data_IF_201839087193
#
_entry.id   IF_201839087193
#
_cell.length_a   1.000
_cell.length_b   1.000
_cell.length_c   1.000
_cell.angle_alpha   90.00
_cell.angle_beta   90.00
_cell.angle_gamma   90.00
#
_symmetry.space_group_name_H-M   'P 1'
#
loop_
_entity.id
_entity.type
_entity.pdbx_description
1 polymer ?
#
# COMPACT_ATOMS: atom_id res chain seq x y z
N UNK A 1 -5.77 -3.90 -13.03
CA UNK A 1 -4.77 -5.60 -12.31
C UNK A 1 -4.74 -6.58 -12.53
N UNK A 2 -3.25 -6.99 -12.99
CA UNK A 2 -2.84 -8.01 -12.69
C UNK A 2 -2.94 -9.27 -12.17
N UNK A 3 -3.10 -9.13 -10.98
CA UNK A 3 -3.44 -10.18 -9.97
C UNK A 3 -2.54 -10.92 -9.06
N UNK A 4 -0.89 -10.08 -9.81
CA UNK A 4 0.30 -10.77 -9.06
C UNK A 4 0.92 -10.00 -7.57
N UNK A 5 0.28 -8.95 -7.42
CA UNK A 5 0.52 -8.47 -5.47
C UNK A 5 -1.04 -8.06 -5.30
N UNK A 6 -1.90 -9.30 -4.72
CA UNK A 6 -3.29 -9.26 -4.60
C UNK A 6 -3.41 -8.45 -3.05
N UNK A 7 -2.59 -7.87 -2.29
CA UNK A 7 -2.49 -6.86 -0.97
C UNK A 7 -2.45 -5.80 -1.52
N UNK A 8 -1.41 -5.46 -2.51
CA UNK A 8 -1.41 -4.09 -2.95
C UNK A 8 -2.43 -3.85 -3.99
N UNK A 9 -2.83 -4.91 -4.74
CA UNK A 9 -4.43 -4.84 -5.76
C UNK A 9 -5.27 -4.09 -4.68
N UNK A 10 -5.41 -4.60 -3.27
CA UNK A 10 -6.58 -4.41 -2.51
C UNK A 10 -6.47 -3.40 -1.83
N UNK A 11 -5.32 -2.87 -1.20
CA UNK A 11 -4.65 -1.22 -1.06
C UNK A 11 -5.06 -0.57 -2.19
N UNK A 12 -4.65 -0.36 -3.48
CA UNK A 12 -5.09 0.51 -4.09
C UNK A 12 -6.27 0.55 -4.95
N UNK A 13 -7.17 -0.69 -4.90
CA UNK A 13 -8.38 -0.74 -5.65
C UNK A 13 -9.65 -0.47 -4.28
N UNK A 14 -9.50 -0.73 -3.01
CA UNK A 14 -10.45 -1.08 -2.24
C UNK A 14 -10.32 0.26 -0.97
N UNK A 15 -9.15 1.20 -1.07
CA UNK A 15 -8.67 1.63 0.35
C UNK A 15 -8.69 3.07 -0.62
N UNK A 16 -7.55 3.38 -1.29
CA UNK A 16 -7.35 4.20 -2.55
C UNK A 16 -8.50 4.47 -3.37
N UNK A 17 -9.81 4.15 -3.22
CA UNK A 17 -10.65 4.19 -4.34
C UNK A 17 -11.37 5.94 -3.69
N UNK A 18 -12.57 6.11 -4.71
CA UNK A 18 -12.55 7.97 -4.73
C UNK A 18 -13.48 8.53 -3.86
N UNK A 19 -13.60 7.60 -2.80
CA UNK A 19 -14.15 8.38 -1.52
C UNK A 19 -13.33 7.77 -0.38
N UNK A 20 -11.82 8.29 -0.41
CA UNK A 20 -11.01 7.70 0.64
C UNK A 20 -11.03 8.63 1.73
N UNK A 21 -11.09 10.00 1.40
CA UNK A 21 -11.09 11.04 2.00
C UNK A 21 -12.58 10.70 2.77
N UNK A 22 -13.98 10.45 2.21
CA UNK A 22 -14.85 9.92 3.37
C UNK A 22 -14.83 9.05 4.16
N UNK A 23 -14.19 8.03 3.87
CA UNK A 23 -13.88 6.71 4.77
C UNK A 23 -13.11 6.59 5.86
N UNK A 24 -11.88 7.16 5.02
CA UNK A 24 -10.37 6.49 5.86
C UNK A 24 -9.90 7.79 6.86
N UNK A 25 -10.06 9.28 5.57
CA UNK A 25 -9.56 10.27 5.87
C UNK A 25 -8.84 11.11 4.90
N UNK A 26 -8.75 12.45 4.81
CA UNK A 26 -8.19 12.91 3.66
C UNK A 26 -6.03 13.15 3.47
N UNK A 27 -5.75 12.40 4.60
CA UNK A 27 -4.25 12.29 3.93
C UNK A 27 -4.25 10.98 3.87
N UNK A 28 -3.05 10.65 3.23
CA UNK A 28 -2.17 9.82 2.90
C UNK A 28 -2.49 8.51 3.99
N UNK A 29 -2.15 8.71 4.98
CA UNK A 29 -1.91 8.20 6.39
C UNK A 29 -2.65 7.13 6.68
N UNK A 30 -4.11 8.23 6.54
CA UNK A 30 -5.01 8.10 7.10
C UNK A 30 -5.71 6.68 6.41
N UNK A 31 -5.95 6.46 5.48
CA UNK A 31 -5.91 5.46 4.10
C UNK A 31 -5.12 4.21 4.55
N UNK A 32 -4.07 4.35 4.48
CA UNK A 32 -3.05 3.23 5.06
C UNK A 32 -3.41 2.90 6.30
N UNK A 33 -3.57 3.31 7.25
CA UNK A 33 -3.82 3.19 8.95
C UNK A 33 -5.38 2.38 8.92
N UNK A 34 -6.07 2.43 8.04
CA UNK A 34 -7.50 2.45 8.01
C UNK A 34 -7.50 0.69 6.92
N UNK A 35 -5.96 0.46 6.05
CA UNK A 35 -6.15 -0.78 5.68
C UNK A 35 -5.57 -1.43 6.98
N UNK A 36 -4.63 -1.15 7.36
CA UNK A 36 -3.64 -1.73 8.15
C UNK A 36 -4.47 -2.02 9.57
N UNK A 37 -5.56 -1.48 9.71
CA UNK A 37 -6.09 -1.74 11.35
C UNK A 37 -6.83 -3.08 11.05
N UNK A 38 -7.82 -2.94 9.72
CA UNK A 38 -8.63 -4.14 8.97
C UNK A 38 -7.85 -5.33 8.69
N UNK A 39 -6.15 -5.50 8.13
CA UNK A 39 -5.67 -6.41 7.57
C UNK A 39 -5.02 -7.55 8.88
N UNK A 40 -5.30 -8.87 8.65
CA UNK A 40 -4.31 -9.50 9.09
C UNK A 40 -2.79 -9.61 9.13
N UNK A 41 -2.49 -9.69 10.20
CA UNK A 41 -0.73 -10.36 10.26
C UNK A 41 -0.42 -10.52 8.97
N UNK A 42 -0.99 -11.36 8.39
CA UNK A 42 -0.64 -12.61 6.84
C UNK A 42 -0.79 -11.85 5.95
N UNK A 43 -1.82 -10.91 5.77
CA UNK A 43 -1.66 -9.74 4.78
C UNK A 43 -0.79 -8.22 4.59
N UNK A 44 -0.53 -7.81 6.37
CA UNK A 44 0.36 -7.29 6.27
C UNK A 44 1.57 -7.75 5.96
N UNK A 45 2.21 -8.80 6.42
CA UNK A 45 3.56 -9.30 5.68
C UNK A 45 3.67 -9.40 4.37
N UNK A 46 2.49 -10.11 3.95
CA UNK A 46 2.49 -10.20 2.02
C UNK A 46 2.17 -9.03 1.55
N UNK A 47 1.68 -7.51 1.80
CA UNK A 47 1.79 -6.33 1.23
C UNK A 47 3.61 -6.03 1.24
N UNK A 48 4.25 -6.03 2.78
CA UNK A 48 5.50 -6.03 2.63
C UNK A 48 6.41 -6.58 1.34
N UNK A 49 5.75 -8.19 1.59
CA UNK A 49 6.80 -8.81 0.81
C UNK A 49 6.55 -8.47 -1.16
N UNK A 50 5.11 -8.18 -1.17
CA UNK A 50 4.53 -7.76 -2.49
C UNK A 50 5.41 -6.03 -3.08
N UNK A 51 5.60 -5.66 -1.97
CA UNK A 51 5.91 -4.28 -2.46
C UNK A 51 7.64 -4.21 -2.49
N UNK A 52 8.17 -5.40 -1.92
CA UNK A 52 9.41 -5.49 -2.24
C UNK A 52 9.71 -6.29 -3.36
N UNK A 53 9.09 -7.32 -3.76
CA UNK A 53 9.63 -7.89 -5.11
C UNK A 53 8.98 -6.91 -6.02
N UNK A 54 8.03 -5.96 -6.27
CA UNK A 54 8.03 -5.03 -7.25
C UNK A 54 8.98 -3.98 -7.30
N UNK A 55 9.66 -3.64 -6.28
CA UNK A 55 10.67 -2.50 -5.93
C UNK A 55 12.13 -3.15 -6.96
N UNK A 56 12.09 -4.76 -6.28
CA UNK A 56 13.57 -5.69 -6.47
C UNK A 56 13.51 -6.09 -7.89
N UNK A 57 12.06 -6.05 -8.69
CA UNK A 57 12.25 -7.04 -9.80
C UNK A 57 11.99 -5.85 -11.48
N UNK A 58 11.72 -4.81 -10.41
CA UNK A 58 11.89 -3.09 -10.94
C UNK A 58 12.69 -2.44 -11.80
N UNK A 59 13.33 -2.87 -12.86
CA UNK A 59 14.02 -1.83 -13.92
C UNK A 59 13.83 -0.13 -13.93
N UNK A 60 12.62 -0.09 -13.91
CA UNK A 60 12.01 1.53 -13.58
C UNK A 60 10.94 0.82 -12.71
N UNK A 61 10.69 1.64 -11.32
CA UNK A 61 9.98 1.23 -10.44
C UNK A 61 8.45 2.23 -11.02
N UNK A 62 8.78 3.10 -10.98
CA UNK A 62 7.70 4.34 -11.45
C UNK A 62 6.72 3.47 -12.79
N UNK A 63 7.19 3.11 -14.26
CA UNK A 63 6.46 2.80 -14.99
C UNK A 63 6.10 1.33 -14.39
N UNK A 64 6.79 0.40 -13.54
CA UNK A 64 5.72 -1.22 -13.11
C UNK A 64 4.93 -0.46 -12.45
N UNK A 65 4.93 0.43 -11.81
CA UNK A 65 4.12 0.90 -10.99
C UNK A 65 2.35 1.23 -11.50
N UNK A 66 2.97 2.12 -12.63
CA UNK A 66 1.66 2.27 -13.40
C UNK A 66 1.40 1.28 -14.18
N UNK A 67 1.71 1.19 -15.00
CA UNK A 67 1.57 -0.77 -15.83
C UNK A 67 0.79 -1.19 -14.65
N UNK A 68 0.95 -1.66 -13.25
CA UNK A 68 -0.26 -2.43 -12.90
C UNK A 68 -1.31 -1.32 -12.24
N UNK A 69 -0.93 -0.18 -12.42
CA UNK A 69 -2.23 0.31 -11.51
C UNK A 69 -2.49 2.23 -12.52
N UNK A 70 -2.10 2.38 -13.14
CA UNK A 70 -2.82 3.17 -14.24
C UNK A 70 -4.56 3.57 -14.08
N UNK A 71 -4.85 2.86 -14.04
CA UNK A 71 -6.39 2.58 -13.88
C UNK A 71 -6.94 2.45 -12.00
N UNK A 72 -5.96 3.06 -11.15
CA UNK A 72 -6.85 3.21 -9.75
C UNK A 72 -7.34 4.76 -9.79
N UNK A 73 -8.57 4.55 -9.06
CA UNK A 73 -9.07 5.81 -8.69
C UNK A 73 -8.05 7.53 -8.44
N UNK A 74 -7.32 6.80 -7.31
CA UNK A 74 -6.12 7.76 -6.60
C UNK A 74 -5.10 7.47 -6.65
N UNK A 75 -3.67 8.36 -7.39
CA UNK A 75 -2.46 7.84 -7.14
C UNK A 75 -1.76 8.54 -6.48
N UNK A 76 -0.56 7.87 -6.13
CA UNK A 76 0.48 8.80 -5.29
C UNK A 76 0.88 10.24 -5.59
N UNK A 77 1.24 11.19 -6.97
CA UNK A 77 1.10 11.49 -7.31
C UNK A 77 -0.20 13.07 -6.28
N UNK A 78 -1.29 12.14 -6.24
CA UNK A 78 -2.33 13.36 -5.60
C UNK A 78 -1.63 13.72 -3.98
N UNK A 79 -0.85 13.15 -3.26
CA UNK A 79 -0.10 13.45 -2.76
C UNK A 79 1.67 13.82 -2.95
N UNK A 80 1.84 14.19 -3.80
CA UNK A 80 3.28 14.57 -4.57
C UNK A 80 4.47 13.65 -4.42
N UNK A 81 3.85 12.73 -4.53
CA UNK A 81 5.00 11.28 -4.20
C UNK A 81 5.29 10.55 -5.53
N UNK A 82 6.48 9.93 -5.51
CA UNK A 82 6.53 9.31 -6.79
C UNK A 82 6.54 7.72 -6.64
N UNK A 83 6.18 6.60 -7.31
CA UNK A 83 5.69 5.10 -6.88
C UNK A 83 6.20 4.96 -5.87
N UNK A 84 7.97 4.64 -6.17
CA UNK A 84 8.92 4.35 -5.27
C UNK A 84 9.01 5.05 -3.71
N UNK A 85 8.83 6.15 -3.64
CA UNK A 85 8.10 6.95 -2.30
C UNK A 85 7.11 6.12 -1.54
N UNK A 86 6.50 6.10 -2.48
CA UNK A 86 4.65 5.44 -1.59
C UNK A 86 4.75 4.25 -1.52
N UNK A 87 5.67 3.95 -2.23
CA UNK A 87 5.83 1.87 -1.62
C UNK A 87 6.68 1.91 -0.63
N UNK A 88 7.59 2.43 -0.21
CA UNK A 88 8.49 2.51 0.59
C UNK A 88 7.74 3.06 1.77
N UNK A 89 7.06 4.18 1.35
CA UNK A 89 6.13 4.44 2.77
C UNK A 89 4.80 3.88 3.28
N UNK A 90 4.70 2.78 2.63
CA UNK A 90 3.25 1.77 2.83
C UNK A 90 4.03 0.79 3.46
N UNK A 91 5.64 0.25 3.00
CA UNK A 91 6.48 -1.04 3.40
C UNK A 91 6.75 -0.58 5.19
N UNK A 92 7.12 0.71 5.15
CA UNK A 92 7.69 0.81 6.49
C UNK A 92 6.69 1.07 7.53
N UNK A 93 5.56 1.99 7.20
CA UNK A 93 4.32 1.63 7.88
C UNK A 93 3.88 0.27 8.12
N UNK A 94 3.72 -0.50 7.20
CA UNK A 94 3.14 -1.91 7.82
C UNK A 94 4.19 -2.60 8.74
N UNK A 95 5.54 -2.36 8.20
CA UNK A 95 6.49 -2.63 9.03
C UNK A 95 6.51 -2.31 11.02
N UNK A 96 6.36 -1.12 10.86
CA UNK A 96 5.84 -0.14 12.36
C UNK A 96 4.83 -0.54 12.93
N UNK A 97 3.70 -1.08 12.43
CA UNK A 97 2.43 -1.15 12.67
C UNK A 97 2.82 -2.93 13.14
N UNK A 98 3.50 -3.61 12.18
CA UNK A 98 3.65 -5.49 13.05
C UNK A 98 4.59 -5.01 14.36
N UNK A 99 5.37 -4.27 14.25
CA UNK A 99 6.26 -4.46 15.37
C UNK A 99 5.65 -3.66 16.54
N UNK A 100 4.90 -2.79 16.61
CA UNK A 100 3.95 -2.09 17.42
C UNK A 100 2.77 -3.34 18.13
N UNK A 101 2.24 -4.37 17.12
CA UNK A 101 1.31 -5.08 17.57
C UNK A 101 1.77 -6.87 17.96
N UNK A 102 2.94 -6.79 17.74
CA UNK A 102 3.74 -8.34 18.06
C UNK A 102 3.75 -8.29 19.78
N UNK A 103 3.86 -6.91 20.34
CA UNK A 103 4.42 -7.41 21.60
C UNK A 103 3.20 -7.41 22.54
N UNK A 104 2.21 -7.89 21.76
CA UNK A 104 0.55 -8.41 22.72
C UNK A 104 -0.03 -9.53 22.48
N UNK A 105 1.27 -10.09 22.18
CA UNK A 105 0.69 -11.69 21.61
C UNK A 105 1.85 -12.91 22.20
N UNK A 106 3.09 -12.00 23.26
CA UNK A 106 3.68 -12.67 23.87
C UNK A 106 3.47 -12.58 25.89
#
# INVERSE_FOLDING_TARGET
>A
MTGQYPFLDILMHAYFNQDFDIISGPELDDVINDFLNDASQGMRKGLIEEINDLIDSSEDVESTFDYHYHDADVLPEGWGMTALEFLTHVSNKSQDYLNEHTEQDE
#
